data_IF_447537930326
#
_entry.id   IF_447537930326
#
_cell.length_a   1.000
_cell.length_b   1.000
_cell.length_c   1.000
_cell.angle_alpha   90.00
_cell.angle_beta   90.00
_cell.angle_gamma   90.00
#
_symmetry.space_group_name_H-M   'P 1'
#
loop_
_entity.id
_entity.type
_entity.pdbx_description
1 polymer ?
#
# COMPACT_ATOMS: atom_id res chain seq x y z
N UNK A 1 -28.43 9.07 -35.73
CA UNK A 1 -27.60 7.77 -35.59
C UNK A 1 -27.60 6.81 -36.73
N UNK A 2 -28.34 6.36 -37.77
CA UNK A 2 -27.91 5.82 -39.09
C UNK A 2 -26.14 6.02 -40.00
N UNK A 3 -25.87 7.15 -39.96
CA UNK A 3 -24.95 7.67 -40.01
C UNK A 3 -23.54 7.57 -39.37
N UNK A 4 -24.19 7.71 -38.08
CA UNK A 4 -22.66 6.61 -37.24
C UNK A 4 -23.17 5.56 -36.84
N UNK A 5 -23.67 4.83 -36.87
CA UNK A 5 -23.54 3.80 -37.07
C UNK A 5 -22.84 2.99 -38.44
N UNK A 6 -23.42 3.64 -39.58
CA UNK A 6 -22.35 3.13 -40.63
C UNK A 6 -21.44 3.80 -40.92
N UNK A 7 -20.36 4.48 -40.41
CA UNK A 7 -19.54 5.30 -40.17
C UNK A 7 -17.84 4.11 -39.11
N UNK A 8 -18.71 3.68 -38.05
CA UNK A 8 -18.49 3.06 -37.19
C UNK A 8 -17.84 1.72 -38.07
N UNK A 9 -18.96 1.23 -39.01
CA UNK A 9 -19.11 -0.63 -39.09
C UNK A 9 -18.17 -0.23 -40.27
N UNK A 10 -17.72 1.04 -41.60
CA UNK A 10 -17.13 0.92 -42.15
C UNK A 10 -15.32 1.04 -42.20
N UNK A 11 -15.87 2.09 -40.51
CA UNK A 11 -14.06 2.32 -39.96
C UNK A 11 -13.94 0.90 -39.40
N UNK A 12 -14.53 -0.33 -39.15
CA UNK A 12 -13.98 -1.21 -38.30
C UNK A 12 -12.81 -1.19 -37.82
N UNK A 13 -12.05 -1.67 -39.11
CA UNK A 13 -10.51 -2.11 -38.53
C UNK A 13 -9.74 -1.19 -38.25
N UNK A 14 -9.87 0.18 -38.17
CA UNK A 14 -8.90 1.51 -38.62
C UNK A 14 -9.16 1.36 -36.53
N UNK A 15 -10.19 1.23 -35.85
CA UNK A 15 -10.85 1.19 -35.10
C UNK A 15 -10.05 0.36 -33.99
N UNK A 16 -10.37 -0.95 -34.44
CA UNK A 16 -9.56 -2.01 -34.07
C UNK A 16 -8.16 -1.76 -34.06
N UNK A 17 -7.04 -1.45 -34.77
CA UNK A 17 -5.96 -1.07 -34.88
C UNK A 17 -5.52 -0.02 -34.22
N UNK A 18 -6.56 1.09 -33.90
CA UNK A 18 -5.65 2.17 -33.06
C UNK A 18 -6.22 2.03 -31.57
N UNK A 19 -7.54 1.10 -31.30
CA UNK A 19 -7.36 0.35 -30.18
C UNK A 19 -6.19 -0.36 -29.34
N UNK A 20 -5.82 -1.36 -30.26
CA UNK A 20 -4.45 -2.22 -30.25
C UNK A 20 -3.17 -1.62 -29.84
N UNK A 21 -2.95 -0.13 -30.60
CA UNK A 21 -1.65 0.66 -30.63
C UNK A 21 -2.19 1.07 -29.57
N UNK A 22 -3.15 1.83 -28.74
CA UNK A 22 -3.47 2.59 -27.24
C UNK A 22 -3.44 1.59 -26.34
N UNK A 23 -3.74 0.27 -26.39
CA UNK A 23 -3.35 -0.84 -25.74
C UNK A 23 -1.87 -0.81 -25.18
N UNK A 24 -0.56 -0.50 -26.24
CA UNK A 24 0.71 -0.44 -25.74
C UNK A 24 0.83 0.49 -24.41
N UNK A 25 0.44 1.51 -24.71
CA UNK A 25 1.19 2.64 -23.63
C UNK A 25 -0.29 2.42 -22.35
N UNK A 26 -1.10 2.09 -22.59
CA UNK A 26 -1.92 1.98 -21.57
C UNK A 26 -1.61 0.98 -20.68
N UNK A 27 -0.74 -0.13 -21.56
CA UNK A 27 -0.28 -1.20 -20.30
C UNK A 27 0.94 -0.67 -19.21
N UNK A 28 1.69 -0.04 -20.11
CA UNK A 28 2.84 0.37 -19.67
C UNK A 28 2.52 1.81 -18.68
N UNK A 29 1.50 2.25 -19.17
CA UNK A 29 0.75 3.38 -17.55
C UNK A 29 0.42 2.82 -16.80
N UNK A 30 0.03 1.99 -16.81
CA UNK A 30 -0.78 0.34 -15.61
C UNK A 30 0.35 0.25 -14.30
N UNK A 31 1.09 -0.39 -14.91
CA UNK A 31 2.45 -0.73 -14.33
C UNK A 31 3.37 0.45 -14.04
N UNK A 32 3.19 1.56 -14.24
CA UNK A 32 4.04 2.68 -13.87
C UNK A 32 3.43 3.59 -13.12
N UNK A 33 2.12 3.33 -12.81
CA UNK A 33 0.88 4.65 -12.18
C UNK A 33 1.32 4.22 -10.79
N UNK A 34 1.93 5.30 -9.80
CA UNK A 34 1.85 5.04 -8.24
C UNK A 34 0.70 4.79 -7.75
N UNK A 35 0.66 4.01 -6.75
CA UNK A 35 -0.50 3.92 -5.40
C UNK A 35 -0.22 4.76 -4.25
N UNK A 36 -1.27 5.54 -3.47
CA UNK A 36 -0.90 5.97 -2.63
C UNK A 36 -1.99 5.89 -1.66
N UNK A 37 -1.78 5.30 -0.75
CA UNK A 37 -2.67 4.32 0.05
C UNK A 37 -2.59 4.83 1.57
N UNK A 38 -1.55 6.32 1.54
CA UNK A 38 -2.16 7.48 2.29
C UNK A 38 -3.80 8.48 2.00
N UNK A 39 -4.22 8.28 2.94
CA UNK A 39 -5.65 9.23 2.62
C UNK A 39 -5.13 11.07 3.55
N UNK A 40 -4.59 10.85 3.73
CA UNK A 40 -4.07 12.33 4.61
C UNK A 40 -3.36 13.16 3.72
N UNK A 41 -2.65 12.56 2.54
CA UNK A 41 -2.01 13.18 1.37
C UNK A 41 -3.28 13.86 0.49
N UNK A 42 -4.42 13.37 0.55
CA UNK A 42 -5.25 14.06 -0.06
C UNK A 42 -6.19 15.02 0.43
N UNK A 43 -6.03 15.83 1.68
CA UNK A 43 -6.65 16.68 2.38
C UNK A 43 -5.67 18.10 1.56
N UNK A 44 -6.47 19.14 1.87
CA UNK A 44 -6.11 20.40 1.35
C UNK A 44 -4.96 20.97 2.43
N UNK A 45 -4.13 21.33 1.89
CA UNK A 45 -2.81 21.88 2.34
C UNK A 45 -2.37 23.13 3.42
N UNK A 46 -3.35 23.20 3.36
CA UNK A 46 -4.18 24.67 4.74
C UNK A 46 -4.87 24.13 5.67
N UNK A 47 -4.89 22.82 5.89
CA UNK A 47 -5.03 22.04 7.76
C UNK A 47 -4.26 22.37 8.15
N UNK A 48 -4.35 22.20 9.78
CA UNK A 48 -3.38 22.50 10.71
C UNK A 48 -3.08 20.59 10.46
N UNK A 49 -3.82 19.99 10.25
CA UNK A 49 -2.92 18.16 9.95
C UNK A 49 -1.56 18.41 9.25
N UNK A 50 -2.24 18.82 7.96
CA UNK A 50 -1.05 18.83 7.12
C UNK A 50 0.16 20.36 7.30
N UNK A 51 0.10 21.27 8.35
CA UNK A 51 1.23 21.63 8.55
C UNK A 51 1.94 21.27 9.64
N UNK A 52 1.27 20.55 10.10
CA UNK A 52 2.10 19.74 12.13
C UNK A 52 2.79 18.90 10.74
N UNK A 53 2.09 17.70 9.99
CA UNK A 53 3.10 16.79 9.44
C UNK A 53 4.14 17.61 8.59
N UNK A 54 4.12 18.24 7.76
CA UNK A 54 5.36 18.87 7.04
C UNK A 54 6.52 19.70 7.76
N UNK A 55 6.28 20.04 8.89
CA UNK A 55 6.99 20.05 10.10
C UNK A 55 7.89 19.15 11.10
N UNK A 56 6.89 18.04 10.79
CA UNK A 56 7.52 16.88 11.78
C UNK A 56 8.75 16.23 10.57
N UNK A 57 7.79 15.80 9.04
CA UNK A 57 8.87 15.98 8.06
C UNK A 57 10.08 16.82 7.55
N UNK A 58 9.77 18.28 7.60
CA UNK A 58 10.89 18.74 6.81
C UNK A 58 11.84 19.24 8.35
N UNK A 59 11.16 19.93 9.25
CA UNK A 59 12.06 20.53 10.41
C UNK A 59 12.86 19.34 11.39
N UNK A 60 12.28 18.34 11.57
CA UNK A 60 12.33 17.09 12.95
C UNK A 60 12.58 15.62 12.22
N UNK A 61 12.35 15.93 10.54
CA UNK A 61 13.05 14.81 10.01
C UNK A 61 12.32 13.19 10.18
N UNK A 62 11.46 13.60 10.62
CA UNK A 62 10.31 12.40 11.82
C UNK A 62 9.09 12.23 10.42
N UNK A 63 8.87 11.91 9.20
CA UNK A 63 8.02 12.04 8.66
C UNK A 63 7.01 10.76 9.10
N UNK A 64 7.66 9.58 9.79
CA UNK A 64 6.45 8.35 9.68
C UNK A 64 7.03 7.99 11.48
N UNK A 65 6.19 6.85 11.87
CA UNK A 65 6.93 5.51 13.38
C UNK A 65 6.07 4.80 12.77
N UNK A 66 6.64 3.76 13.46
CA UNK A 66 6.39 2.10 13.52
C UNK A 66 6.58 1.62 15.16
N UNK A 67 6.17 0.83 15.34
CA UNK A 67 6.33 0.08 17.03
C UNK A 67 6.89 -1.10 16.60
N UNK A 68 7.94 -1.78 16.96
CA UNK A 68 8.33 -2.83 17.16
C UNK A 68 8.64 -3.24 18.48
N UNK A 69 7.36 -4.73 18.19
CA UNK A 69 6.81 -5.40 19.47
C UNK A 69 7.65 -6.96 19.33
N UNK A 70 8.87 -7.17 20.45
CA UNK A 70 9.21 -8.08 20.63
C UNK A 70 9.17 -9.05 21.20
N UNK A 71 8.99 -10.32 21.10
CA UNK A 71 8.53 -11.52 22.06
C UNK A 71 9.74 -12.16 22.48
N UNK A 72 10.03 -12.55 23.65
CA UNK A 72 10.96 -13.74 24.49
C UNK A 72 12.21 -13.17 24.17
N UNK A 73 12.99 -11.86 24.09
CA UNK A 73 14.24 -11.01 24.12
C UNK A 73 14.66 -10.43 25.17
N UNK A 74 15.84 -11.24 25.39
CA UNK A 74 16.69 -10.20 26.62
C UNK A 74 17.17 -9.19 26.13
N UNK A 75 17.66 -7.99 27.01
CA UNK A 75 18.38 -6.41 26.43
C UNK A 75 19.47 -7.09 25.96
N UNK A 76 20.73 -8.10 25.82
CA UNK A 76 21.58 -8.01 24.63
C UNK A 76 21.05 -8.44 23.08
N UNK A 77 20.09 -8.92 23.25
CA UNK A 77 19.64 -9.32 21.73
C UNK A 77 18.24 -7.80 21.59
N UNK A 78 17.72 -7.53 22.38
CA UNK A 78 16.93 -5.85 22.41
C UNK A 78 17.83 -5.11 21.21
N UNK A 79 19.47 -4.60 21.89
CA UNK A 79 20.39 -3.90 21.84
C UNK A 79 21.10 -4.48 20.03
N UNK A 80 20.98 -6.01 20.26
CA UNK A 80 21.74 -6.34 18.65
C UNK A 80 20.45 -5.79 17.71
N UNK A 81 19.30 -5.91 17.84
CA UNK A 81 18.31 -5.96 16.99
C UNK A 81 17.94 -4.44 16.54
N UNK A 82 18.08 -3.07 17.76
CA UNK A 82 18.12 -2.04 17.49
C UNK A 82 19.27 -1.36 16.31
N UNK A 83 20.47 -2.42 16.58
CA UNK A 83 21.52 -2.05 15.81
C UNK A 83 21.47 -2.78 14.32
N UNK A 84 20.50 -3.95 14.23
CA UNK A 84 19.73 -4.24 12.88
C UNK A 84 18.85 -3.41 12.32
N UNK A 85 17.86 -3.05 13.21
CA UNK A 85 16.79 -1.97 13.04
C UNK A 85 17.59 -0.55 12.07
N UNK A 86 18.25 0.10 12.99
CA UNK A 86 19.38 1.36 12.38
C UNK A 86 19.62 1.56 11.33
N UNK A 87 20.22 0.45 10.64
CA UNK A 87 21.01 -0.14 9.63
C UNK A 87 19.94 -0.05 8.29
N UNK A 88 18.80 -0.26 8.39
CA UNK A 88 17.52 -0.28 7.04
C UNK A 88 17.44 1.15 7.18
N UNK A 89 17.71 1.31 5.22
CA UNK A 89 17.67 2.76 4.77
C UNK A 89 15.89 2.94 5.22
N UNK A 90 16.28 4.51 4.96
CA UNK A 90 15.34 5.61 5.77
C UNK A 90 14.96 5.39 7.11
N UNK A 91 15.21 4.57 7.98
CA UNK A 91 15.44 4.44 9.45
C UNK A 91 16.17 5.70 10.21
N UNK A 92 15.42 6.57 10.70
CA UNK A 92 15.86 7.91 11.45
C UNK A 92 16.18 7.27 13.07
N UNK A 93 15.44 7.26 13.88
CA UNK A 93 16.01 6.94 15.00
C UNK A 93 15.30 5.65 15.48
N UNK A 94 15.97 4.58 16.35
CA UNK A 94 15.44 3.45 17.26
C UNK A 94 15.91 3.54 18.32
N UNK A 95 14.72 3.58 19.19
CA UNK A 95 14.58 3.53 20.81
C UNK A 95 13.74 2.55 21.73
N UNK A 96 14.76 1.97 22.78
CA UNK A 96 13.54 1.34 23.84
C UNK A 96 13.71 1.88 24.94
N UNK A 97 12.91 1.50 25.91
CA UNK A 97 13.20 1.81 27.04
C UNK A 97 14.53 1.54 27.97
N UNK A 98 15.47 0.28 27.38
CA UNK A 98 16.84 0.28 27.51
C UNK A 98 17.47 1.54 27.18
N UNK A 99 17.41 2.12 26.51
CA UNK A 99 18.19 3.58 25.49
C UNK A 99 18.25 4.62 26.85
N UNK A 100 16.99 4.28 27.63
CA UNK A 100 16.63 5.79 28.95
C UNK A 100 17.53 4.90 30.17
N UNK A 101 16.97 3.51 30.49
CA UNK A 101 17.28 3.16 31.76
C UNK A 101 18.76 2.54 31.64
N UNK A 102 19.41 2.37 30.52
CA UNK A 102 20.35 1.32 29.78
C UNK A 102 20.60 0.10 30.84
N UNK A 103 21.37 -0.92 29.78
CA UNK A 103 21.07 -2.44 29.34
C UNK A 103 21.21 -3.38 30.38
N UNK A 104 21.82 -2.66 31.78
CA UNK A 104 22.30 -3.54 33.12
C UNK A 104 21.43 -3.10 34.24
N UNK A 105 20.27 -2.42 33.81
CA UNK A 105 19.07 -2.23 34.88
C UNK A 105 17.92 -2.94 34.16
N UNK A 106 17.47 -4.20 35.18
CA UNK A 106 16.27 -5.00 35.20
C UNK A 106 15.09 -4.32 34.72
N UNK A 107 13.98 -3.79 34.10
CA UNK A 107 12.89 -3.28 34.09
C UNK A 107 12.16 -3.36 35.26
N UNK A 108 11.64 -4.20 35.91
CA UNK A 108 11.34 -4.70 36.89
C UNK A 108 11.60 -3.73 38.32
N UNK A 109 12.84 -3.06 37.91
CA UNK A 109 13.36 -1.78 38.89
C UNK A 109 12.63 -0.47 38.55
N UNK A 110 11.96 -0.59 37.94
CA UNK A 110 11.19 1.34 37.18
C UNK A 110 9.76 1.11 37.93
N UNK A 111 9.27 2.22 38.38
CA UNK A 111 8.12 2.38 38.74
C UNK A 111 6.66 1.94 38.11
N UNK A 112 5.92 0.50 38.38
CA UNK A 112 4.90 -0.12 37.89
C UNK A 112 4.47 0.73 36.42
N UNK A 113 3.87 2.04 36.87
CA UNK A 113 3.54 3.14 35.95
C UNK A 113 3.89 2.94 34.54
N UNK A 114 5.50 3.03 34.52
CA UNK A 114 6.50 3.06 33.31
C UNK A 114 6.71 1.46 32.97
N UNK A 115 7.14 0.69 33.58
CA UNK A 115 7.19 -0.69 33.39
C UNK A 115 5.77 -1.30 32.82
N UNK A 116 5.21 -1.30 32.85
CA UNK A 116 3.73 -1.62 32.66
C UNK A 116 3.59 -1.28 31.18
N UNK A 117 3.79 -0.11 30.42
CA UNK A 117 4.12 0.08 29.81
C UNK A 117 4.58 0.08 28.79
N UNK A 118 5.89 -0.49 28.85
CA UNK A 118 7.22 -0.28 27.95
C UNK A 118 7.28 -2.20 27.64
N UNK A 119 7.35 -2.94 28.93
CA UNK A 119 7.42 -4.48 28.69
C UNK A 119 6.00 -4.89 29.45
N UNK A 120 5.29 -5.76 28.93
CA UNK A 120 4.39 -6.82 29.15
C UNK A 120 4.26 -8.58 29.10
N UNK A 121 4.51 -9.10 29.73
CA UNK A 121 4.52 -10.38 30.31
C UNK A 121 6.37 -10.71 29.22
N UNK A 122 6.25 -11.37 28.55
CA UNK A 122 7.34 -11.46 27.91
C UNK A 122 7.95 -10.41 26.55
N UNK A 123 7.25 -9.54 26.47
CA UNK A 123 6.78 -8.63 25.50
C UNK A 123 7.98 -7.51 25.44
N UNK A 124 8.75 -6.74 24.94
CA UNK A 124 9.36 -5.39 24.54
C UNK A 124 8.71 -4.96 23.89
N UNK A 125 9.10 -2.80 23.83
CA UNK A 125 8.54 -1.98 22.91
C UNK A 125 9.47 -1.54 22.61
N UNK A 126 10.37 -1.58 21.19
CA UNK A 126 10.90 -0.56 20.18
C UNK A 126 9.99 -0.04 19.28
N UNK A 127 10.27 1.94 19.95
CA UNK A 127 10.10 3.00 18.64
C UNK A 127 11.06 2.84 17.60
N UNK A 128 10.38 2.92 16.46
CA UNK A 128 11.38 3.45 15.16
C UNK A 128 10.83 4.65 14.56
N UNK A 129 11.41 5.21 14.34
CA UNK A 129 11.35 6.89 13.40
C UNK A 129 11.73 6.29 11.91
N UNK A 130 11.02 7.46 11.20
CA UNK A 130 11.91 6.94 9.41
C UNK A 130 11.71 8.68 9.11
N UNK A 131 12.76 9.14 7.98
CA UNK A 131 12.83 9.86 7.41
C UNK A 131 11.60 10.71 6.74
N UNK A 132 11.27 9.84 5.81
CA UNK A 132 10.19 9.73 4.94
C UNK A 132 8.73 9.41 5.73
N UNK A 133 7.62 10.52 5.05
CA UNK A 133 6.00 10.01 5.49
C UNK A 133 5.65 8.82 5.03
N UNK A 134 4.55 8.31 5.73
CA UNK A 134 3.93 7.02 6.12
C UNK A 134 3.73 6.08 5.01
N UNK A 135 3.23 6.88 4.14
CA UNK A 135 2.79 5.71 2.66
C UNK A 135 4.40 5.73 1.23
N UNK A 136 5.83 6.57 1.76
CA UNK A 136 6.50 6.95 0.99
C UNK A 136 7.11 5.36 0.66
N UNK A 137 7.30 5.16 -0.55
CA UNK A 137 7.49 3.48 -1.08
C UNK A 137 8.85 2.75 -0.25
N UNK A 138 9.63 4.02 0.06
CA UNK A 138 10.81 3.42 0.96
C UNK A 138 10.68 2.91 2.56
N UNK A 139 9.62 3.93 3.10
CA UNK A 139 8.87 3.83 4.40
C UNK A 139 8.30 2.42 4.28
N UNK A 140 7.48 1.89 3.53
CA UNK A 140 6.87 0.67 3.42
C UNK A 140 7.87 -0.35 3.45
N UNK A 141 8.82 -0.36 2.20
CA UNK A 141 9.96 -1.51 2.02
C UNK A 141 10.98 -1.03 3.26
N UNK A 142 11.09 -0.28 4.18
CA UNK A 142 11.72 -0.20 5.37
C UNK A 142 10.83 -0.97 6.10
N UNK A 143 9.44 -1.22 6.68
CA UNK A 143 8.91 -1.90 7.41
C UNK A 143 8.79 -3.17 6.81
N UNK A 144 8.32 -3.69 5.73
CA UNK A 144 8.68 -5.13 5.34
C UNK A 144 10.08 -5.82 5.97
N UNK A 145 11.21 -4.92 5.32
CA UNK A 145 12.36 -5.55 5.50
C UNK A 145 13.32 -5.43 7.24
N UNK A 146 12.25 -4.72 8.20
CA UNK A 146 11.99 -4.85 9.36
C UNK A 146 11.57 -5.94 9.62
N UNK A 147 10.38 -6.32 9.38
CA UNK A 147 9.65 -7.86 9.90
C UNK A 147 10.16 -9.22 9.40
N UNK A 148 10.72 -9.13 8.26
CA UNK A 148 12.11 -10.18 7.57
C UNK A 148 13.01 -10.36 8.60
N UNK A 149 13.82 -9.50 9.58
CA UNK A 149 14.90 -9.58 10.15
C UNK A 149 14.97 -11.04 11.48
N UNK A 150 13.54 -11.09 12.12
CA UNK A 150 13.77 -11.86 12.85
C UNK A 150 12.35 -12.60 13.10
N UNK A 151 11.70 -13.80 13.49
CA UNK A 151 10.32 -14.34 13.17
C UNK A 151 9.73 -14.00 14.84
N UNK A 152 10.11 -13.70 15.56
CA UNK A 152 9.58 -12.93 17.07
C UNK A 152 9.69 -12.01 17.23
N UNK A 153 9.35 -11.34 16.15
CA UNK A 153 9.08 -9.54 15.87
C UNK A 153 7.84 -9.50 15.53
N UNK A 154 6.60 -8.40 15.90
CA UNK A 154 5.70 -7.61 14.97
C UNK A 154 6.10 -6.39 14.98
N UNK A 155 5.79 -5.32 13.79
CA UNK A 155 5.93 -4.27 13.05
C UNK A 155 4.57 -3.85 13.14
N UNK A 156 4.33 -3.06 14.13
CA UNK A 156 2.99 -2.10 14.29
C UNK A 156 2.74 -0.62 13.73
N UNK A 157 1.91 0.10 14.02
CA UNK A 157 1.98 1.68 13.70
C UNK A 157 1.32 2.03 12.84
N UNK A 158 1.39 3.38 12.05
CA UNK A 158 0.91 3.96 10.85
C UNK A 158 1.29 3.39 9.54
N UNK A 159 2.49 3.35 9.38
CA UNK A 159 3.45 3.07 8.39
C UNK A 159 3.12 0.89 8.55
N UNK A 160 3.45 0.57 9.16
CA UNK A 160 2.65 -1.22 9.16
C UNK A 160 1.39 -1.39 8.43
N UNK A 161 0.68 -0.38 9.20
CA UNK A 161 -0.94 -0.29 8.52
C UNK A 161 -1.03 -0.13 7.31
N UNK A 162 -0.55 1.27 6.89
CA UNK A 162 -0.14 1.10 5.35
C UNK A 162 0.16 0.06 4.67
N UNK A 163 1.58 -0.67 4.78
CA UNK A 163 1.95 -1.63 4.03
C UNK A 163 0.81 -2.83 4.19
N UNK A 164 0.20 -3.29 5.21
CA UNK A 164 -1.14 -4.30 5.45
C UNK A 164 -1.88 -4.18 4.38
N UNK A 165 -2.77 -2.41 4.34
CA UNK A 165 -4.03 -2.26 3.63
C UNK A 165 -3.55 -1.97 2.55
N UNK A 166 -2.26 -1.83 1.87
CA UNK A 166 -1.53 -1.85 0.41
C UNK A 166 -1.72 -3.57 0.02
N UNK A 167 -0.53 -4.54 0.78
CA UNK A 167 -1.04 -6.02 0.82
C UNK A 167 -1.90 -6.77 0.66
N UNK A 168 -2.93 -6.51 1.48
CA UNK A 168 -4.50 -7.19 1.24
C UNK A 168 -5.15 -6.27 0.19
N UNK A 169 -5.49 -5.17 -0.41
CA UNK A 169 -5.57 -4.44 -1.45
C UNK A 169 -5.69 -5.19 -2.71
N UNK A 170 -3.64 -5.18 -3.32
CA UNK A 170 -4.04 -6.20 -4.03
C UNK A 170 -3.66 -7.46 -3.77
N UNK A 171 -3.72 -8.13 -3.16
CA UNK A 171 -4.06 -9.92 -2.82
C UNK A 171 -5.74 -9.85 -3.76
N UNK A 172 -6.52 -8.92 -2.54
CA UNK A 172 -8.08 -9.78 -2.56
C UNK A 172 -8.68 -8.98 -3.67
N UNK A 173 -8.13 -7.50 -4.34
CA UNK A 173 -8.36 -7.04 -5.61
C UNK A 173 -8.84 -8.05 -6.88
N UNK A 174 -7.50 -8.90 -6.82
CA UNK A 174 -7.39 -10.17 -7.93
C UNK A 174 -8.20 -11.05 -7.87
N UNK A 175 -8.64 -11.43 -6.40
CA UNK A 175 -9.91 -12.63 -6.09
C UNK A 175 -11.01 -11.91 -6.56
N UNK A 176 -11.44 -11.22 -6.09
CA UNK A 176 -12.82 -10.39 -5.94
C UNK A 176 -12.59 -10.26 -8.03
N UNK A 177 -12.26 -9.90 -8.28
CA UNK A 177 -12.17 -9.61 -9.80
C UNK A 177 -12.36 -11.12 -10.81
N UNK A 178 -11.69 -12.02 -10.68
CA UNK A 178 -11.67 -13.29 -11.07
C UNK A 178 -13.37 -13.87 -10.52
N UNK A 179 -13.36 -13.89 -9.51
CA UNK A 179 -14.69 -14.03 -9.06
C UNK A 179 -16.46 -13.70 -9.76
N UNK A 180 -15.99 -12.03 -9.67
CA UNK A 180 -16.89 -11.38 -10.24
C UNK A 180 -17.06 -11.71 -11.71
N UNK A 181 -15.67 -12.05 -12.80
CA UNK A 181 -15.91 -12.51 -13.94
C UNK A 181 -16.25 -13.89 -14.40
N UNK A 182 -16.34 -14.70 -13.61
CA UNK A 182 -16.89 -16.13 -13.81
C UNK A 182 -18.47 -15.78 -13.63
N UNK A 183 -18.82 -15.06 -12.59
CA UNK A 183 -19.63 -15.13 -12.10
C UNK A 183 -21.33 -13.83 -13.30
N UNK A 184 -20.13 -13.00 -14.00
CA UNK A 184 -21.23 -12.30 -15.03
C UNK A 184 -20.81 -13.46 -16.34
N UNK A 185 -20.08 -14.07 -16.63
CA UNK A 185 -20.20 -14.96 -17.48
C UNK A 185 -21.52 -16.14 -17.81
N UNK A 186 -20.90 -16.72 -16.40
CA UNK A 186 -22.44 -17.38 -15.82
C UNK A 186 -23.80 -16.93 -16.23
N UNK A 187 -24.58 -15.71 -15.73
CA UNK A 187 -25.13 -14.70 -16.02
C UNK A 187 -25.34 -14.10 -17.55
N UNK A 188 -24.34 -13.86 -18.48
CA UNK A 188 -24.42 -13.70 -20.19
C UNK A 188 -24.57 -14.55 -20.34
N UNK A 189 -23.86 -16.17 -20.03
CA UNK A 189 -24.12 -17.35 -20.85
C UNK A 189 -25.78 -17.98 -20.58
N UNK A 190 -26.61 -17.71 -19.51
CA UNK A 190 -27.94 -17.74 -19.49
C UNK A 190 -28.95 -17.03 -20.08
N UNK A 191 -28.33 -15.84 -20.30
CA UNK A 191 -29.16 -14.74 -20.94
C UNK A 191 -28.78 -13.96 -22.08
N UNK A 192 -27.95 -14.69 -23.22
CA UNK A 192 -27.51 -14.98 -24.30
C UNK A 192 -27.40 -15.98 -24.68
N UNK A 193 -28.15 -16.26 -26.40
CA UNK A 193 -28.33 -17.66 -27.00
C UNK A 193 -26.90 -17.68 -27.95
N UNK A 194 -25.90 -16.77 -26.96
CA UNK A 194 -24.42 -17.42 -27.69
C UNK A 194 -23.24 -17.52 -26.62
N UNK A 195 -22.37 -18.40 -26.87
CA UNK A 195 -20.99 -18.43 -26.26
C UNK A 195 -20.14 -17.44 -26.81
N UNK A 196 -20.45 -17.12 -27.68
CA UNK A 196 -19.01 -15.92 -28.21
C UNK A 196 -19.53 -14.55 -27.60
N UNK A 197 -20.38 -14.21 -27.45
CA UNK A 197 -21.05 -13.12 -26.76
C UNK A 197 -20.16 -12.23 -25.46
N UNK A 198 -20.91 -13.11 -24.88
CA UNK A 198 -20.44 -12.92 -23.32
C UNK A 198 -18.52 -12.62 -23.33
N UNK A 199 -17.95 -13.77 -23.95
CA UNK A 199 -16.71 -13.34 -24.42
C UNK A 199 -16.06 -11.76 -24.55
N UNK A 200 -17.04 -12.08 -25.78
CA UNK A 200 -16.27 -10.62 -26.50
C UNK A 200 -16.58 -9.39 -25.23
N UNK A 201 -17.84 -9.32 -24.86
CA UNK A 201 -17.85 -8.23 -24.17
C UNK A 201 -16.92 -8.06 -22.95
N UNK A 202 -16.86 -9.21 -21.89
CA UNK A 202 -16.16 -8.93 -21.07
C UNK A 202 -14.45 -8.65 -21.40
N UNK A 203 -14.21 -9.01 -23.08
CA UNK A 203 -13.24 -8.50 -23.27
C UNK A 203 -12.39 -7.47 -23.36
N UNK A 204 -14.05 -6.63 -24.44
CA UNK A 204 -14.09 -5.26 -24.17
C UNK A 204 -14.01 -4.45 -22.93
N UNK A 205 -14.67 -4.98 -21.77
CA UNK A 205 -14.66 -4.20 -20.57
C UNK A 205 -13.27 -4.33 -19.87
N UNK A 206 -12.71 -5.62 -19.96
CA UNK A 206 -11.20 -5.69 -20.44
C UNK A 206 -10.14 -4.75 -20.52
N UNK A 207 -10.37 -4.72 -21.63
CA UNK A 207 -9.62 -3.40 -22.46
C UNK A 207 -9.95 -1.93 -21.85
N UNK A 208 -11.31 -1.51 -21.99
CA UNK A 208 -12.01 -0.11 -21.17
C UNK A 208 -11.14 -0.03 -19.87
N UNK A 209 -10.80 -1.33 -18.95
CA UNK A 209 -10.43 -1.15 -17.57
C UNK A 209 -8.63 -0.64 -17.87
N UNK A 210 -7.94 -1.28 -18.36
CA UNK A 210 -6.47 -1.07 -19.15
C UNK A 210 -6.65 0.15 -19.61
N UNK A 211 -7.23 1.06 -20.78
CA UNK A 211 -7.52 2.27 -21.13
C UNK A 211 -7.86 3.51 -19.94
N UNK A 212 -8.81 3.02 -18.73
CA UNK A 212 -9.05 3.30 -17.72
C UNK A 212 -7.58 3.69 -16.36
N UNK A 213 -7.52 2.57 -16.30
CA UNK A 213 -5.91 2.24 -15.40
C UNK A 213 -4.55 2.98 -15.86
N UNK A 214 -4.10 2.45 -17.15
CA UNK A 214 -3.44 3.46 -18.07
C UNK A 214 -3.17 4.69 -17.83
N UNK A 215 -4.45 5.37 -17.92
CA UNK A 215 -4.56 7.07 -18.39
C UNK A 215 -4.28 7.43 -17.09
N UNK A 216 -4.16 7.07 -16.02
CA UNK A 216 -4.36 7.15 -14.60
C UNK A 216 -2.31 7.78 -14.52
N UNK A 217 -1.62 7.16 -14.96
CA UNK A 217 -0.16 7.38 -15.30
C UNK A 217 -0.23 8.82 -15.40
N UNK A 218 -0.63 9.45 -16.23
CA UNK A 218 -0.51 11.14 -16.14
C UNK A 218 -0.90 11.92 -15.37
N UNK A 219 -1.75 11.13 -14.07
CA UNK A 219 -2.32 12.07 -13.10
C UNK A 219 -0.76 12.35 -11.74
N UNK A 220 0.15 11.05 -12.56
CA UNK A 220 1.37 11.12 -11.62
C UNK A 220 0.66 9.68 -10.18
N UNK A 221 -0.01 10.18 -9.88
CA UNK A 221 -0.86 8.87 -8.85
C UNK A 221 -1.63 8.87 -8.38
N UNK A 222 -2.95 7.68 -7.79
CA UNK A 222 -3.84 7.49 -7.70
C UNK A 222 -4.27 7.15 -6.20
N UNK A 223 -5.12 7.19 -5.64
CA UNK A 223 -5.42 6.69 -4.36
C UNK A 223 -5.55 5.38 -4.86
N UNK A 224 -5.66 4.70 -3.52
CA UNK A 224 -6.08 3.05 -3.70
C UNK A 224 -7.70 2.73 -3.83
N UNK A 225 -8.39 3.76 -3.17
CA UNK A 225 -9.62 3.57 -3.37
C UNK A 225 -10.13 3.83 -4.97
N UNK A 226 -9.42 4.81 -5.73
CA UNK A 226 -9.64 4.72 -6.74
C UNK A 226 -9.11 3.59 -7.86
N UNK A 227 -8.17 3.30 -7.59
CA UNK A 227 -7.60 1.68 -7.83
C UNK A 227 -9.20 0.47 -7.46
N UNK A 228 -9.55 0.24 -6.65
CA UNK A 228 -10.33 0.01 -6.08
C UNK A 228 -11.72 -0.11 -6.97
N UNK A 229 -12.41 0.69 -7.12
CA UNK A 229 -13.18 1.50 -7.83
C UNK A 229 -12.86 1.09 -9.22
N UNK A 230 -12.07 1.39 -10.05
CA UNK A 230 -11.75 1.25 -10.95
C UNK A 230 -11.44 0.09 -11.52
N UNK A 231 -11.26 -0.74 -11.10
CA UNK A 231 -11.15 -2.43 -11.10
C UNK A 231 -12.94 -2.98 -10.72
N UNK A 232 -13.86 -2.15 -10.15
CA UNK A 232 -15.28 -2.63 -10.41
C UNK A 232 -16.47 -2.07 -11.15
N UNK A 233 -16.03 -0.89 -12.01
CA UNK A 233 -16.61 -0.13 -12.48
C UNK A 233 -16.49 -0.43 -14.08
#
# INVERSE_FOLDING_TARGET
MKRFCHAITKGRWVIIVASLLLLIPSVFGYFNTKINYDLITYLPKDVETMKGENILTDDFKQGAFSVVITENMNAKQILQLEKEIKKVDTVNRVGSVYDIIGYSIPIEMLPDNIASKVKKDDSNLIVVTFKNSTSDDKTLEAVQKMRDLKKNIKVSGMSATTLDTAQMAQSEVIAYVIIAVILCMIVLQIALDSFFVPVLLLGNIGVAILFNMGSNYFLGQISYITQAIAAVL
#
